data_IF_479337140980
#
_entry.id   IF_479337140980
#
_cell.length_a   1.000
_cell.length_b   1.000
_cell.length_c   1.000
_cell.angle_alpha   90.00
_cell.angle_beta   90.00
_cell.angle_gamma   90.00
#
_symmetry.space_group_name_H-M   'P 1'
#
loop_
_entity.id
_entity.type
_entity.pdbx_description
1 polymer ?
#
# COMPACT_ATOMS: atom_id res chain seq x y z
N UNK A 1 -11.10 -31.41 -11.01
CA UNK A 1 -12.15 -30.76 -10.74
C UNK A 1 -11.67 -29.14 -10.51
N UNK A 2 -10.74 -29.08 -9.52
CA UNK A 2 -10.11 -28.02 -8.82
C UNK A 2 -9.68 -27.59 -10.02
N UNK A 3 -8.75 -28.15 -10.93
CA UNK A 3 -8.31 -27.41 -11.99
C UNK A 3 -8.52 -26.66 -12.83
N UNK A 4 -9.91 -27.25 -13.26
CA UNK A 4 -10.66 -26.16 -14.06
C UNK A 4 -11.23 -25.71 -13.58
N UNK A 5 -11.85 -25.19 -12.46
CA UNK A 5 -11.89 -23.98 -11.50
C UNK A 5 -11.55 -23.09 -12.07
N UNK A 6 -10.04 -23.41 -11.49
CA UNK A 6 -8.94 -22.33 -11.73
C UNK A 6 -8.83 -21.81 -12.92
N UNK A 7 -9.00 -22.90 -14.10
CA UNK A 7 -8.47 -22.47 -15.35
C UNK A 7 -9.67 -21.74 -16.02
N UNK A 8 -11.12 -21.69 -15.63
CA UNK A 8 -12.13 -21.05 -15.94
C UNK A 8 -11.89 -19.39 -15.06
N UNK A 9 -11.66 -19.23 -14.21
CA UNK A 9 -11.36 -18.11 -13.39
C UNK A 9 -10.14 -17.35 -14.00
N UNK A 10 -9.20 -18.02 -14.17
CA UNK A 10 -7.77 -17.12 -15.00
C UNK A 10 -8.38 -16.61 -16.54
N UNK A 11 -9.33 -17.70 -17.15
CA UNK A 11 -9.87 -17.13 -19.03
C UNK A 11 -10.72 -16.27 -18.61
N UNK A 12 -11.68 -15.83 -17.47
CA UNK A 12 -12.40 -14.60 -17.45
C UNK A 12 -11.37 -13.37 -16.99
N UNK A 13 -10.63 -13.59 -16.54
CA UNK A 13 -9.59 -12.70 -16.22
C UNK A 13 -8.87 -11.98 -17.48
N UNK A 14 -8.75 -12.96 -18.18
CA UNK A 14 -7.91 -12.49 -19.69
C UNK A 14 -8.69 -11.82 -20.24
N UNK A 15 -9.82 -11.95 -20.46
CA UNK A 15 -10.87 -11.40 -21.74
C UNK A 15 -11.15 -10.45 -20.88
N UNK A 16 -11.03 -9.33 -19.99
CA UNK A 16 -11.25 -8.63 -19.21
C UNK A 16 -10.17 -7.52 -19.64
N UNK A 17 -8.82 -7.77 -20.29
CA UNK A 17 -7.64 -7.18 -20.95
C UNK A 17 -7.19 -7.25 -22.31
N UNK A 18 -8.18 -7.76 -23.14
CA UNK A 18 -8.47 -7.56 -23.98
C UNK A 18 -8.80 -6.35 -24.88
N UNK A 19 -7.61 -5.83 -25.59
CA UNK A 19 -8.72 -4.69 -26.02
C UNK A 19 -9.26 -4.52 -27.36
N UNK A 20 -10.40 -3.75 -27.20
CA UNK A 20 -11.01 -4.19 -28.03
C UNK A 20 -10.74 -3.34 -29.62
N UNK A 21 -10.70 -4.02 -30.65
CA UNK A 21 -10.36 -3.50 -32.08
C UNK A 21 -11.06 -2.35 -32.57
N UNK A 22 -10.11 -1.33 -32.75
CA UNK A 22 -9.03 -1.47 -33.18
C UNK A 22 -7.89 -0.97 -32.42
N UNK A 23 -6.75 -1.33 -32.31
CA UNK A 23 -5.54 -1.26 -31.42
C UNK A 23 -4.81 -0.02 -31.43
N UNK A 24 -5.78 1.35 -31.23
CA UNK A 24 -5.18 2.69 -31.16
C UNK A 24 -4.08 2.85 -30.25
N UNK A 25 -3.34 3.35 -30.04
CA UNK A 25 -2.38 3.69 -28.74
C UNK A 25 -2.58 5.68 -29.14
N UNK A 26 -2.86 6.11 -28.03
CA UNK A 26 -2.91 7.64 -28.31
C UNK A 26 -1.73 8.25 -27.28
N UNK A 27 -1.24 9.18 -27.35
CA UNK A 27 0.05 9.53 -25.78
C UNK A 27 -1.08 10.43 -24.87
N UNK A 28 -0.99 10.20 -23.61
CA UNK A 28 -1.28 10.17 -22.67
C UNK A 28 -0.43 11.36 -22.00
N UNK A 29 0.67 11.98 -22.41
CA UNK A 29 1.57 12.43 -21.75
C UNK A 29 0.94 14.09 -22.33
N UNK A 30 0.48 15.25 -21.38
CA UNK A 30 0.24 16.74 -22.05
C UNK A 30 0.51 17.86 -20.20
N UNK A 31 0.36 18.70 -21.05
CA UNK A 31 -0.11 19.86 -20.46
C UNK A 31 -1.24 19.93 -19.21
N UNK A 32 -2.32 19.07 -19.59
CA UNK A 32 -3.35 18.50 -19.02
C UNK A 32 -2.89 17.60 -17.91
N UNK A 33 -2.42 17.20 -17.94
CA UNK A 33 -1.50 15.77 -16.94
C UNK A 33 -0.58 16.72 -15.53
N UNK A 34 0.33 17.39 -16.52
CA UNK A 34 1.16 18.23 -15.75
C UNK A 34 0.50 19.13 -14.80
N UNK A 35 -0.21 20.04 -15.32
CA UNK A 35 -1.38 20.84 -14.36
C UNK A 35 -2.37 19.89 -13.53
N UNK A 36 -2.95 18.36 -13.88
CA UNK A 36 -3.62 17.63 -12.55
C UNK A 36 -2.22 17.10 -11.93
N UNK A 37 -1.08 16.78 -12.01
CA UNK A 37 -0.56 16.44 -11.08
C UNK A 37 0.14 17.50 -9.94
N UNK A 38 0.18 19.20 -10.59
CA UNK A 38 0.04 19.91 -9.40
C UNK A 38 -1.01 19.92 -8.69
N UNK A 39 -2.39 20.05 -9.55
CA UNK A 39 -3.25 19.99 -8.83
C UNK A 39 -3.25 18.78 -7.44
N UNK A 40 -2.99 17.24 -7.81
CA UNK A 40 -2.50 16.45 -7.04
C UNK A 40 -1.56 17.07 -5.93
N UNK A 41 -0.97 17.19 -6.40
CA UNK A 41 0.84 17.47 -5.25
C UNK A 41 0.11 18.75 -3.98
N UNK A 42 -0.58 19.87 -4.67
CA UNK A 42 -0.83 21.41 -3.64
C UNK A 42 -2.07 21.31 -2.98
N UNK A 43 -3.21 20.34 -3.53
CA UNK A 43 -4.18 20.16 -3.01
C UNK A 43 -4.36 18.77 -2.22
N UNK A 44 -4.16 17.92 -2.95
CA UNK A 44 -4.71 16.59 -2.96
C UNK A 44 -4.31 16.50 -1.46
N UNK A 45 -2.51 16.35 -1.58
CA UNK A 45 -1.58 15.85 -1.00
C UNK A 45 -1.93 16.36 0.33
N UNK A 46 -2.15 17.74 1.16
CA UNK A 46 -2.22 17.75 1.87
C UNK A 46 -3.37 17.20 2.74
N UNK A 47 -4.29 17.35 2.37
CA UNK A 47 -5.40 16.63 2.65
C UNK A 47 -5.68 15.67 3.13
N UNK A 48 -4.90 14.01 2.13
CA UNK A 48 -4.73 13.21 2.30
C UNK A 48 -3.46 12.65 3.62
N UNK A 49 -2.95 13.91 3.89
CA UNK A 49 -2.12 13.53 4.86
C UNK A 49 -2.63 14.00 5.96
N UNK A 50 -3.31 14.81 6.27
CA UNK A 50 -4.01 15.44 7.44
C UNK A 50 -5.03 14.06 7.68
N UNK A 51 -5.91 13.37 6.61
CA UNK A 51 -6.91 12.66 6.90
C UNK A 51 -5.92 11.07 7.55
N UNK A 52 -4.70 11.49 7.03
CA UNK A 52 -4.34 9.88 7.33
C UNK A 52 -3.73 9.73 9.01
N UNK A 53 -3.25 11.03 9.35
CA UNK A 53 -2.98 11.48 10.82
C UNK A 53 -4.50 11.02 11.51
N UNK A 54 -4.97 11.70 11.79
CA UNK A 54 -6.51 12.00 11.74
C UNK A 54 -7.15 10.43 11.92
N UNK A 55 -7.38 9.81 10.98
CA UNK A 55 -8.02 8.31 10.70
C UNK A 55 -6.91 6.91 11.70
N UNK A 56 -5.46 7.68 11.90
CA UNK A 56 -4.37 6.81 12.44
C UNK A 56 -4.15 5.69 11.60
N UNK A 57 -4.51 5.59 10.18
CA UNK A 57 -4.49 4.96 9.24
C UNK A 57 -4.77 5.61 7.67
N UNK A 58 -3.81 4.95 6.67
CA UNK A 58 -3.80 5.55 5.06
C UNK A 58 -5.46 5.88 4.86
N UNK A 59 -5.30 6.37 3.86
CA UNK A 59 -6.97 6.47 2.95
C UNK A 59 -6.57 5.13 2.38
N UNK A 60 -6.12 4.02 1.77
CA UNK A 60 -5.72 3.51 1.30
C UNK A 60 -5.44 3.77 -0.49
N UNK A 61 -6.36 3.41 -1.45
CA UNK A 61 -6.19 3.89 -3.02
C UNK A 61 -7.62 4.73 -2.94
N UNK A 62 -8.44 5.18 -2.17
CA UNK A 62 -9.91 5.93 -2.62
C UNK A 62 -9.58 7.28 -3.02
N UNK A 63 -8.31 8.28 -2.05
CA UNK A 63 -8.01 9.71 -2.06
C UNK A 63 -7.73 9.51 -4.15
N UNK A 64 -6.90 8.71 -4.18
CA UNK A 64 -6.07 8.72 -5.48
C UNK A 64 -7.75 8.68 -7.12
N UNK A 65 -8.89 7.72 -6.82
CA UNK A 65 -9.71 8.06 -7.61
C UNK A 65 -10.64 9.17 -7.34
N UNK A 66 -10.69 9.68 -5.90
CA UNK A 66 -11.86 10.74 -5.38
C UNK A 66 -10.58 12.08 -6.38
N UNK A 67 -9.46 12.26 -6.72
CA UNK A 67 -8.21 12.99 -7.18
C UNK A 67 -8.73 13.29 -8.90
N UNK A 68 -9.08 12.00 -9.56
CA UNK A 68 -9.00 12.10 -11.16
C UNK A 68 -10.45 12.77 -10.90
N UNK A 69 -11.61 12.22 -10.33
CA UNK A 69 -13.03 12.29 -10.69
C UNK A 69 -13.12 13.83 -10.12
N UNK A 70 -12.60 14.44 -9.35
CA UNK A 70 -12.42 16.13 -9.02
C UNK A 70 -11.83 16.61 -10.25
N UNK A 71 -10.53 16.40 -10.60
CA UNK A 71 -9.83 16.54 -11.80
C UNK A 71 -10.69 16.64 -13.05
N UNK A 72 -10.96 15.73 -13.64
CA UNK A 72 -12.65 15.58 -14.35
C UNK A 72 -13.20 16.36 -14.17
N UNK A 73 -13.72 16.60 -13.16
CA UNK A 73 -14.93 17.86 -13.11
C UNK A 73 -14.81 19.37 -13.02
N UNK A 74 -13.49 19.41 -12.87
CA UNK A 74 -12.77 20.68 -13.23
C UNK A 74 -12.49 21.00 -14.23
N UNK A 75 -11.76 19.97 -15.09
CA UNK A 75 -11.74 20.16 -16.66
C UNK A 75 -13.00 19.90 -17.60
N UNK A 76 -14.08 19.10 -17.00
CA UNK A 76 -15.17 19.17 -17.47
C UNK A 76 -16.16 21.28 -17.70
N UNK A 77 -16.16 20.96 -16.03
CA UNK A 77 -16.74 22.70 -16.03
C UNK A 77 -15.72 24.18 -16.43
N UNK A 78 -14.69 23.94 -17.34
CA UNK A 78 -13.99 24.32 -17.94
C UNK A 78 -14.27 23.94 -19.17
N UNK A 79 -14.48 23.11 -19.70
CA UNK A 79 -15.31 22.71 -21.97
C UNK A 79 -13.92 22.08 -22.15
N UNK A 80 -12.97 21.57 -20.82
CA UNK A 80 -12.10 20.95 -21.56
C UNK A 80 -12.35 18.90 -21.31
N UNK A 81 -12.06 18.17 -22.27
CA UNK A 81 -12.41 16.83 -22.72
C UNK A 81 -11.28 16.45 -22.22
N UNK A 82 -11.16 15.48 -21.72
CA UNK A 82 -9.85 14.33 -21.23
C UNK A 82 -9.81 13.12 -22.46
N UNK A 83 -8.67 12.95 -22.93
CA UNK A 83 -8.46 11.89 -23.16
C UNK A 83 -8.23 10.44 -21.87
N UNK A 84 -8.59 8.89 -22.60
CA UNK A 84 -8.23 8.56 -21.78
C UNK A 84 -7.09 8.11 -21.13
N UNK A 85 -6.03 8.07 -22.01
CA UNK A 85 -4.90 7.93 -21.59
C UNK A 85 -4.64 9.18 -20.77
N UNK A 86 -4.71 10.64 -20.75
CA UNK A 86 -5.02 11.72 -19.71
C UNK A 86 -5.49 10.85 -18.25
N UNK A 87 -6.16 10.53 -18.30
CA UNK A 87 -7.22 9.78 -17.21
C UNK A 87 -6.22 8.74 -16.43
N UNK A 88 -5.74 8.14 -17.32
CA UNK A 88 -4.96 7.22 -16.63
C UNK A 88 -3.82 7.55 -16.13
N UNK A 89 -3.10 8.38 -16.96
CA UNK A 89 -1.53 8.82 -15.94
C UNK A 89 -2.02 9.79 -15.01
N UNK A 90 -3.12 10.20 -14.95
CA UNK A 90 -3.21 11.23 -13.41
C UNK A 90 -3.77 10.27 -12.70
N UNK A 91 -4.26 8.82 -12.79
CA UNK A 91 -4.43 8.43 -11.64
C UNK A 91 -3.14 7.37 -11.95
N UNK A 92 -2.36 7.13 -12.37
CA UNK A 92 -0.93 6.58 -12.01
C UNK A 92 -0.28 7.71 -10.93
N UNK A 93 0.00 8.91 -11.42
CA UNK A 93 0.53 10.40 -11.16
C UNK A 93 -0.13 10.54 -9.42
N UNK A 94 -1.65 10.38 -9.48
CA UNK A 94 -1.69 10.75 -8.08
C UNK A 94 -1.86 9.51 -7.09
N UNK A 95 -1.87 8.05 -7.54
CA UNK A 95 -1.43 7.20 -6.74
C UNK A 95 -0.06 7.12 -6.44
N UNK A 96 1.11 7.35 -7.30
CA UNK A 96 2.39 7.88 -6.86
C UNK A 96 2.66 9.25 -5.75
N UNK A 97 1.73 9.95 -6.10
CA UNK A 97 2.11 11.12 -5.13
C UNK A 97 1.35 11.12 -3.44
N UNK A 98 0.37 10.35 -3.91
CA UNK A 98 -0.57 9.66 -2.36
C UNK A 98 0.13 8.95 -2.22
N UNK A 99 0.90 8.05 -2.84
CA UNK A 99 0.86 7.22 -1.65
C UNK A 99 2.30 6.84 -1.02
N UNK A 100 3.20 8.06 -1.92
CA UNK A 100 4.28 8.02 -1.59
C UNK A 100 4.49 9.07 -0.13
N UNK A 101 3.00 9.80 0.37
CA UNK A 101 2.54 10.87 1.20
C UNK A 101 4.36 11.37 1.96
N UNK A 102 5.28 12.17 1.60
CA UNK A 102 6.23 12.41 2.70
C UNK A 102 5.86 13.36 3.49
N UNK A 103 4.59 14.14 3.98
CA UNK A 103 4.71 15.10 4.63
C UNK A 103 4.25 14.23 6.00
N UNK A 104 2.70 13.42 5.86
CA UNK A 104 2.63 12.55 6.91
C UNK A 104 3.59 12.32 8.02
N UNK A 105 4.67 11.63 7.13
CA UNK A 105 6.28 11.40 7.88
C UNK A 105 6.58 11.87 8.55
N UNK A 106 6.98 12.94 8.17
CA UNK A 106 7.82 14.45 8.09
C UNK A 106 6.95 14.74 9.73
N UNK A 107 5.61 14.88 9.43
CA UNK A 107 4.84 15.52 10.86
C UNK A 107 5.17 14.38 12.01
N UNK A 108 4.58 13.41 11.68
CA UNK A 108 4.90 12.30 12.54
C UNK A 108 5.94 12.03 12.84
N UNK A 109 7.13 11.95 12.62
CA UNK A 109 8.68 12.03 13.03
C UNK A 109 9.06 13.12 13.82
N UNK A 110 8.61 14.41 13.80
CA UNK A 110 8.73 15.96 14.50
C UNK A 110 7.75 15.74 15.75
N UNK A 111 6.49 14.82 15.47
CA UNK A 111 5.49 14.01 16.98
C UNK A 111 6.23 13.43 18.02
N UNK A 112 6.72 12.67 16.75
CA UNK A 112 7.65 11.25 17.87
C UNK A 112 9.07 12.29 18.44
N UNK A 113 9.83 12.99 18.02
CA UNK A 113 10.82 13.47 18.86
C UNK A 113 10.44 14.35 19.91
N UNK A 114 8.98 15.17 19.85
CA UNK A 114 9.08 16.13 20.40
C UNK A 114 7.83 15.48 21.43
N UNK A 115 6.78 14.55 21.32
CA UNK A 115 6.13 14.20 22.28
C UNK A 115 6.52 14.05 23.78
N UNK A 116 6.16 13.95 24.65
CA UNK A 116 5.86 13.50 25.98
C UNK A 116 6.16 11.94 26.29
N UNK A 117 5.44 11.29 25.48
CA UNK A 117 5.97 9.88 25.80
C UNK A 117 7.32 9.45 25.38
N UNK A 118 7.79 9.81 24.19
CA UNK A 118 9.26 9.20 23.65
C UNK A 118 10.49 10.05 24.85
N UNK A 119 9.90 11.35 24.92
CA UNK A 119 11.23 12.10 26.32
C UNK A 119 10.97 11.48 27.89
N UNK A 120 9.49 10.75 28.00
CA UNK A 120 9.65 9.74 29.29
C UNK A 120 10.10 8.54 29.08
N UNK A 121 10.25 8.15 28.19
CA UNK A 121 11.28 7.15 27.71
C UNK A 121 12.62 7.18 27.70
N UNK A 122 12.86 9.14 27.57
CA UNK A 122 14.42 8.73 27.29
C UNK A 122 15.24 8.48 26.31
N UNK A 123 14.19 8.41 24.80
CA UNK A 123 14.76 7.99 23.39
C UNK A 123 14.87 9.36 22.74
N UNK A 124 14.50 10.52 23.26
CA UNK A 124 13.96 11.37 22.27
C UNK A 124 15.55 12.17 21.73
N UNK A 125 16.18 12.44 22.52
CA UNK A 125 17.44 12.72 21.93
C UNK A 125 18.31 11.47 21.16
N UNK A 126 17.96 10.29 21.24
CA UNK A 126 18.43 9.15 20.30
C UNK A 126 18.32 9.33 18.71
N UNK A 127 16.73 10.06 18.60
CA UNK A 127 16.04 10.15 16.73
C UNK A 127 16.96 10.24 15.96
N UNK A 128 17.59 10.17 15.22
CA UNK A 128 18.78 11.08 14.56
C UNK A 128 18.54 11.94 13.70
N UNK A 129 19.18 13.04 13.40
CA UNK A 129 18.92 14.24 13.06
C UNK A 129 18.69 14.33 11.59
N UNK A 130 18.94 12.97 10.54
CA UNK A 130 19.11 13.22 9.84
C UNK A 130 17.86 12.63 9.46
N UNK A 131 16.87 12.10 10.21
CA UNK A 131 15.71 11.69 10.13
C UNK A 131 14.67 13.18 10.36
N UNK A 132 14.81 13.79 11.18
CA UNK A 132 14.06 14.83 11.43
C UNK A 132 15.21 15.45 12.36
N UNK A 133 14.86 16.88 11.89
CA UNK A 133 15.65 18.26 12.71
C UNK A 133 15.21 18.18 14.07
N UNK A 134 16.70 18.26 15.19
CA UNK A 134 16.58 18.38 16.47
C UNK A 134 15.18 19.28 16.93
N UNK A 135 14.64 19.02 18.31
CA UNK A 135 13.72 19.28 18.77
C UNK A 135 13.65 21.44 19.09
N UNK A 136 15.25 21.71 19.38
CA UNK A 136 15.55 23.25 19.47
C UNK A 136 15.71 23.86 18.03
N UNK A 137 15.20 23.13 17.09
CA UNK A 137 16.03 24.08 15.84
C UNK A 137 14.85 25.12 15.37
N UNK A 138 15.37 25.95 14.57
CA UNK A 138 13.94 27.11 14.39
C UNK A 138 12.95 26.25 13.96
N UNK A 139 13.35 25.37 12.32
CA UNK A 139 12.53 24.87 11.62
C UNK A 139 11.09 23.97 12.27
N UNK A 140 11.44 22.92 13.45
CA UNK A 140 10.85 22.60 14.14
C UNK A 140 9.60 23.73 15.15
N UNK A 141 10.35 24.61 16.22
CA UNK A 141 9.55 25.75 16.36
C UNK A 141 8.90 26.93 15.78
N UNK A 142 9.05 26.91 14.29
CA UNK A 142 8.27 27.95 13.61
C UNK A 142 7.44 26.88 12.83
N UNK A 143 7.42 25.74 12.80
CA UNK A 143 6.84 24.89 12.26
C UNK A 143 6.60 25.07 10.72
N UNK A 144 8.27 25.42 10.23
CA UNK A 144 8.65 25.43 9.00
C UNK A 144 9.04 24.30 8.35
N UNK A 145 8.72 23.59 7.12
CA UNK A 145 9.71 22.93 6.00
C UNK A 145 11.01 23.59 5.79
N UNK A 146 10.85 25.45 5.27
CA UNK A 146 11.77 25.65 4.46
C UNK A 146 12.83 26.07 5.25
N UNK A 147 13.44 25.57 5.95
CA UNK A 147 14.76 26.07 7.09
C UNK A 147 15.86 24.63 6.46
N UNK A 148 17.39 24.96 6.69
CA UNK A 148 18.21 24.10 6.11
C UNK A 148 18.45 22.47 6.74
N UNK A 149 18.09 22.82 8.35
CA UNK A 149 18.12 21.73 9.02
C UNK A 149 17.30 20.51 8.11
N UNK A 150 15.82 20.88 7.54
CA UNK A 150 15.26 19.85 6.50
C UNK A 150 16.46 19.37 5.64
N UNK A 151 16.94 20.08 5.02
CA UNK A 151 18.14 19.37 3.61
C UNK A 151 18.49 18.02 3.94
N UNK A 152 19.06 17.34 5.08
CA UNK A 152 19.57 16.39 4.76
C UNK A 152 18.17 15.62 4.57
N UNK A 153 17.25 15.51 6.07
CA UNK A 153 15.90 14.32 5.74
C UNK A 153 15.24 14.72 4.61
N UNK A 154 14.78 15.67 4.05
CA UNK A 154 14.30 15.50 2.59
C UNK A 154 14.84 14.76 1.70
N UNK A 155 16.44 15.13 1.39
CA UNK A 155 17.47 14.53 0.71
C UNK A 155 17.54 13.08 0.98
N UNK A 156 17.01 12.50 2.16
CA UNK A 156 17.51 11.20 2.10
C UNK A 156 15.96 10.08 1.89
N UNK A 157 14.92 11.11 1.97
CA UNK A 157 13.52 10.50 2.13
C UNK A 157 13.60 10.80 0.36
N UNK A 158 13.85 11.62 -0.40
CA UNK A 158 14.04 11.36 -1.85
C UNK A 158 14.63 10.24 -2.60
N UNK A 159 15.78 10.09 -1.82
CA UNK A 159 16.92 9.04 -2.22
C UNK A 159 16.48 7.66 -2.10
N UNK A 160 15.31 7.45 -0.91
CA UNK A 160 14.79 6.57 -0.68
C UNK A 160 13.52 6.49 -1.73
N UNK A 161 12.81 7.43 -1.79
CA UNK A 161 11.46 7.25 -2.75
C UNK A 161 11.67 7.03 -4.20
N UNK A 162 12.77 7.60 -4.53
CA UNK A 162 13.98 7.01 -5.80
C UNK A 162 13.97 5.70 -5.86
N UNK A 163 15.21 5.01 -4.42
CA UNK A 163 15.23 3.66 -4.41
C UNK A 163 13.97 3.14 -4.07
N UNK A 164 12.78 2.88 -3.75
CA UNK A 164 11.43 2.30 -3.43
C UNK A 164 11.03 2.03 -4.99
N UNK A 165 11.00 3.43 -5.67
CA UNK A 165 10.31 3.68 -6.85
C UNK A 165 11.05 2.72 -8.09
N UNK A 166 12.48 2.62 -8.17
CA UNK A 166 13.41 1.49 -8.83
C UNK A 166 13.32 0.55 -8.60
N UNK A 167 12.71 0.18 -7.42
CA UNK A 167 12.91 -1.23 -7.01
C UNK A 167 11.07 -2.07 -7.41
N UNK A 168 10.51 -0.89 -6.88
CA UNK A 168 8.88 -1.50 -7.25
C UNK A 168 8.54 -1.71 -8.77
N UNK A 169 9.61 -1.23 -9.85
CA UNK A 169 9.28 -0.74 -11.05
C UNK A 169 10.02 -2.41 -11.54
N UNK A 170 11.67 -2.73 -11.21
CA UNK A 170 11.76 -3.68 -11.52
C UNK A 170 11.44 -4.98 -10.64
N UNK A 171 11.33 -4.85 -9.81
CA UNK A 171 10.13 -6.47 -9.32
C UNK A 171 9.20 -6.50 -9.50
N UNK A 172 8.35 -5.61 -10.25
CA UNK A 172 7.06 -5.36 -10.78
C UNK A 172 7.45 -5.89 -12.26
N UNK A 173 8.32 -5.71 -13.05
CA UNK A 173 8.51 -6.06 -14.09
C UNK A 173 9.05 -7.23 -13.88
N UNK A 174 10.08 -7.74 -13.23
CA UNK A 174 10.41 -9.40 -13.00
C UNK A 174 8.78 -10.28 -12.96
N UNK A 175 7.89 -9.75 -11.98
CA UNK A 175 6.89 -10.78 -11.32
C UNK A 175 5.92 -10.24 -12.67
N UNK A 176 5.89 -9.68 -13.46
CA UNK A 176 5.33 -9.66 -14.80
C UNK A 176 5.69 -10.92 -15.90
N UNK A 177 7.08 -10.81 -16.18
CA UNK A 177 7.79 -11.56 -16.96
C UNK A 177 7.50 -13.01 -16.34
N UNK A 178 7.97 -13.18 -15.14
CA UNK A 178 7.71 -14.78 -14.54
C UNK A 178 6.26 -15.23 -14.97
N UNK A 179 4.65 -14.16 -14.59
CA UNK A 179 3.61 -14.41 -14.15
C UNK A 179 3.23 -14.55 -15.65
N UNK A 180 3.32 -13.65 -16.81
CA UNK A 180 2.84 -13.65 -17.76
C UNK A 180 3.52 -14.19 -18.92
N UNK A 181 4.78 -14.28 -19.18
CA UNK A 181 5.89 -15.10 -20.09
C UNK A 181 5.83 -16.10 -20.00
N UNK A 182 6.61 -16.83 -18.50
CA UNK A 182 6.69 -17.69 -18.29
C UNK A 182 5.34 -19.27 -17.64
N UNK A 183 4.62 -18.55 -16.74
CA UNK A 183 3.60 -19.04 -16.42
C UNK A 183 2.38 -19.00 -17.04
N UNK A 184 2.08 -18.03 -17.57
CA UNK A 184 1.39 -17.36 -18.66
C UNK A 184 -0.34 -17.30 -17.82
N UNK A 185 -0.08 -16.62 -16.75
CA UNK A 185 -1.34 -16.25 -15.66
C UNK A 185 -1.19 -15.11 -16.15
N UNK A 186 -2.64 -14.34 -16.08
CA UNK A 186 -2.99 -13.19 -16.13
C UNK A 186 -2.86 -12.55 -14.63
N UNK A 187 -2.07 -11.25 -14.81
CA UNK A 187 -1.61 -10.34 -14.00
C UNK A 187 -3.00 -9.69 -13.21
N UNK A 188 -2.21 -10.43 -11.69
CA UNK A 188 -3.23 -10.13 -10.76
C UNK A 188 -3.52 -8.65 -10.24
N UNK A 189 -5.08 -8.27 -10.14
CA UNK A 189 -5.59 -6.84 -10.33
C UNK A 189 -5.52 -5.87 -11.15
N UNK A 190 -4.70 -6.29 -12.04
CA UNK A 190 -4.55 -5.30 -13.42
C UNK A 190 -5.67 -5.21 -14.26
N UNK A 191 -6.87 -5.95 -14.42
CA UNK A 191 -7.61 -5.19 -15.09
C UNK A 191 -8.98 -4.63 -14.47
N UNK A 192 -8.72 -4.93 -12.74
CA UNK A 192 -9.69 -4.26 -12.35
C UNK A 192 -9.19 -3.05 -12.54
N UNK A 193 -7.69 -2.14 -12.23
CA UNK A 193 -7.54 -0.83 -12.27
C UNK A 193 -7.88 -0.37 -13.56
N UNK A 194 -7.60 -0.79 -14.42
CA UNK A 194 -7.57 -0.91 -15.66
C UNK A 194 -9.34 -0.41 -16.21
N UNK A 195 -10.38 -1.35 -15.43
CA UNK A 195 -11.35 -1.32 -15.76
C UNK A 195 -11.84 0.30 -14.99
N UNK A 196 -11.75 0.20 -14.14
CA UNK A 196 -11.90 1.60 -12.96
C UNK A 196 -11.68 2.94 -13.83
N UNK A 197 -10.30 2.61 -14.76
CA UNK A 197 -10.10 3.73 -15.28
C UNK A 197 -10.70 3.90 -16.38
N UNK A 198 -11.43 3.07 -17.23
CA UNK A 198 -11.78 3.11 -18.57
C UNK A 198 -13.59 3.45 -18.18
N UNK A 199 -14.35 3.37 -16.38
CA UNK A 199 -14.98 4.06 -16.16
C UNK A 199 -14.93 5.66 -16.15
N UNK A 200 -14.45 5.44 -15.95
CA UNK A 200 -13.82 6.99 -15.42
C UNK A 200 -13.80 7.85 -16.83
N UNK A 201 -13.24 7.42 -18.25
CA UNK A 201 -12.74 7.89 -19.32
C UNK A 201 -14.38 7.93 -19.86
N UNK A 202 -15.11 6.93 -19.68
CA UNK A 202 -16.49 6.91 -20.35
C UNK A 202 -17.14 8.18 -19.44
N UNK A 203 -17.46 8.43 -18.99
CA UNK A 203 -17.81 9.17 -17.90
C UNK A 203 -17.77 10.62 -18.02
N UNK A 204 -16.46 11.36 -18.82
CA UNK A 204 -16.23 12.40 -19.36
C UNK A 204 -16.57 12.44 -20.48
N UNK A 205 -17.05 11.35 -21.39
CA UNK A 205 -17.43 11.39 -22.61
C UNK A 205 -18.85 11.46 -22.89
N UNK A 206 -19.45 11.49 -21.23
CA UNK A 206 -20.70 11.21 -21.35
C UNK A 206 -21.81 9.87 -22.06
N UNK A 207 -20.87 8.78 -21.81
CA UNK A 207 -21.41 7.54 -22.06
C UNK A 207 -22.08 7.04 -20.98
N UNK A 208 -23.36 7.06 -20.82
CA UNK A 208 -24.23 6.02 -19.60
C UNK A 208 -24.15 4.36 -20.00
N UNK A 209 -22.77 3.98 -19.41
CA UNK A 209 -22.43 2.14 -19.96
C UNK A 209 -23.42 1.90 -18.39
N UNK A 210 -23.78 0.28 -18.34
CA UNK A 210 -23.71 -0.36 -17.42
C UNK A 210 -22.92 0.10 -16.06
N UNK A 211 -21.72 0.27 -16.27
CA UNK A 211 -20.63 0.94 -15.62
C UNK A 211 -20.88 1.95 -14.80
N UNK A 212 -21.71 2.82 -15.76
CA UNK A 212 -22.02 4.06 -14.80
C UNK A 212 -23.31 3.91 -13.47
N UNK A 213 -23.75 2.96 -13.50
CA UNK A 213 -24.51 2.38 -12.70
C UNK A 213 -24.23 1.84 -11.56
N UNK A 214 -23.55 0.96 -11.40
CA UNK A 214 -22.76 0.54 -10.75
C UNK A 214 -21.49 1.64 -9.81
N UNK A 215 -20.88 2.18 -10.61
CA UNK A 215 -20.00 3.09 -10.23
C UNK A 215 -20.33 3.99 -9.06
N UNK A 216 -21.58 4.58 -9.71
CA UNK A 216 -22.89 5.31 -8.70
C UNK A 216 -23.29 4.83 -7.59
N UNK A 217 -23.85 3.63 -7.82
CA UNK A 217 -24.21 2.79 -6.54
C UNK A 217 -22.65 2.25 -5.51
N UNK A 218 -21.63 2.27 -5.79
CA UNK A 218 -20.69 2.28 -4.88
C UNK A 218 -19.88 3.64 -4.25
N UNK A 219 -20.35 4.65 -4.96
CA UNK A 219 -20.17 6.22 -4.72
C UNK A 219 -20.92 6.54 -3.83
N UNK A 220 -22.44 6.16 -3.85
CA UNK A 220 -23.40 6.56 -2.95
C UNK A 220 -23.15 5.54 -1.47
N UNK A 221 -22.88 4.42 -1.81
CA UNK A 221 -22.57 3.80 -0.27
C UNK A 221 -21.26 4.35 -0.01
N UNK A 222 -19.93 4.64 -0.74
CA UNK A 222 -19.20 4.86 0.35
C UNK A 222 -19.27 6.48 0.70
N UNK A 223 -19.72 7.35 0.31
CA UNK A 223 -20.45 8.26 0.48
C UNK A 223 -21.11 8.57 1.75
N UNK A 224 -21.99 7.27 2.11
CA UNK A 224 -22.99 7.56 3.14
C UNK A 224 -21.89 6.84 4.50
N UNK A 225 -21.28 5.81 3.96
CA UNK A 225 -20.23 5.39 4.67
C UNK A 225 -18.97 6.18 5.68
N UNK A 226 -18.35 6.95 4.90
CA UNK A 226 -17.54 7.66 5.02
C UNK A 226 -17.97 9.00 5.51
N UNK A 227 -19.04 9.39 5.72
CA UNK A 227 -19.81 10.43 6.44
C UNK A 227 -19.89 10.28 7.91
N UNK A 228 -20.76 9.14 8.16
CA UNK A 228 -20.66 8.47 9.43
C UNK A 228 -19.53 7.64 9.89
N UNK A 229 -18.18 7.66 9.16
CA UNK A 229 -17.07 6.57 10.02
C UNK A 229 -15.76 7.50 10.16
N UNK A 230 -15.62 8.91 8.86
CA UNK A 230 -14.61 9.98 8.89
C UNK A 230 -15.23 10.91 9.24
N UNK A 231 -16.27 11.39 8.42
CA UNK A 231 -16.94 12.75 8.17
C UNK A 231 -17.76 13.14 9.57
N UNK A 232 -18.59 12.67 10.58
CA UNK A 232 -18.91 12.90 11.53
C UNK A 232 -17.84 13.25 12.46
N UNK A 233 -17.06 12.23 12.74
CA UNK A 233 -15.94 12.30 13.99
C UNK A 233 -15.53 13.64 13.59
N UNK A 234 -15.05 13.81 12.41
CA UNK A 234 -13.85 15.32 11.87
C UNK A 234 -14.48 16.37 12.01
N UNK A 235 -15.68 16.76 11.62
CA UNK A 235 -16.60 17.89 12.10
C UNK A 235 -16.80 17.43 13.54
N UNK A 236 -17.29 17.20 14.26
CA UNK A 236 -17.81 16.83 15.45
C UNK A 236 -16.01 17.19 16.37
N UNK A 237 -15.17 16.32 16.10
CA UNK A 237 -14.20 16.58 16.64
C UNK A 237 -13.06 17.96 16.75
N UNK A 238 -13.47 18.92 15.66
CA UNK A 238 -13.30 20.75 15.33
C UNK A 238 -14.15 21.27 15.85
N UNK A 239 -15.44 20.64 16.61
CA UNK A 239 -16.49 21.48 17.89
C UNK A 239 -15.95 21.36 18.84
N UNK A 240 -15.97 19.66 18.83
CA UNK A 240 -16.58 19.14 20.82
C UNK A 240 -14.65 19.27 21.15
N UNK A 241 -14.75 18.84 22.21
CA UNK A 241 -13.40 18.29 23.22
C UNK A 241 -13.62 17.03 22.94
N UNK A 242 -14.75 16.23 22.09
CA UNK A 242 -14.54 14.62 21.98
C UNK A 242 -15.72 14.39 20.64
N UNK A 243 -14.79 13.55 19.95
CA UNK A 243 -15.60 13.81 18.34
C UNK A 243 -16.59 12.58 18.83
N UNK A 244 -17.90 12.56 18.20
CA UNK A 244 -18.72 11.40 17.95
C UNK A 244 -18.52 10.58 16.85
N UNK A 245 -17.53 9.51 17.81
CA UNK A 245 -17.28 8.28 16.81
C UNK A 245 -18.37 6.97 17.15
N UNK A 246 -18.90 7.04 16.02
CA UNK A 246 -20.40 5.51 15.81
C UNK A 246 -20.04 4.58 15.34
N UNK A 247 -19.06 4.68 15.01
CA UNK A 247 -18.02 3.41 14.68
C UNK A 247 -16.84 3.58 15.00
N UNK A 248 -16.00 2.32 15.82
CA UNK A 248 -15.11 2.96 16.65
C UNK A 248 -13.71 2.43 15.48
N UNK A 249 -13.06 3.60 15.79
CA UNK A 249 -12.00 3.78 14.17
C UNK A 249 -10.27 3.81 14.75
N UNK A 250 -9.23 2.21 14.27
CA UNK A 250 -9.40 2.09 13.14
C UNK A 250 -10.11 0.58 13.04
N UNK A 251 -10.52 0.42 14.01
CA UNK A 251 -11.16 -1.38 13.79
C UNK A 251 -11.70 -1.38 15.65
N UNK A 252 -12.35 -2.02 15.83
CA UNK A 252 -13.37 -3.05 17.04
C UNK A 252 -12.27 -4.05 17.61
N UNK A 253 -11.68 -3.24 18.55
CA UNK A 253 -10.48 -4.46 19.19
C UNK A 253 -11.33 -5.39 20.05
N UNK A 254 -11.18 -6.59 20.06
CA UNK A 254 -11.37 -7.74 20.79
C UNK A 254 -10.47 -8.98 21.16
N UNK A 255 -8.82 -7.96 21.07
CA UNK A 255 -7.37 -8.77 22.11
C UNK A 255 -8.04 -9.56 23.43
N UNK A 256 -8.07 -8.52 24.07
CA UNK A 256 -8.74 -8.44 25.85
C UNK A 256 -9.77 -9.42 25.65
N UNK A 257 -10.81 -9.73 25.05
CA UNK A 257 -12.14 -10.68 25.01
C UNK A 257 -11.62 -11.89 24.70
N UNK A 258 -10.55 -12.07 24.16
CA UNK A 258 -9.90 -13.61 23.77
C UNK A 258 -8.63 -13.75 24.41
N UNK A 259 -8.08 -13.02 25.13
CA UNK A 259 -6.43 -13.61 25.83
C UNK A 259 -6.74 -14.47 26.82
N UNK A 260 -7.96 -15.15 26.90
CA UNK A 260 -8.16 -16.30 27.83
C UNK A 260 -8.09 -17.56 26.93
N UNK A 261 -8.22 -17.13 25.60
CA UNK A 261 -8.49 -18.37 24.79
C UNK A 261 -7.06 -18.51 24.13
N UNK A 262 -6.73 -17.32 23.29
CA UNK A 262 -5.73 -16.45 22.63
C UNK A 262 -4.85 -15.64 23.08
N UNK A 263 -3.89 -15.91 23.92
CA UNK A 263 -3.08 -15.27 24.71
C UNK A 263 -2.10 -15.00 23.84
N UNK A 264 -1.64 -13.77 23.87
CA UNK A 264 -0.56 -12.30 23.20
C UNK A 264 -0.84 -12.63 21.31
N UNK A 265 -2.45 -13.28 20.74
CA UNK A 265 -2.97 -12.68 19.66
C UNK A 265 -3.87 -11.29 19.48
N UNK A 266 -3.19 -10.52 18.86
CA UNK A 266 -4.21 -9.02 18.65
C UNK A 266 -5.59 -9.37 17.85
N UNK A 267 -6.76 -9.61 18.11
CA UNK A 267 -8.11 -9.95 17.34
C UNK A 267 -8.44 -8.97 17.49
N UNK A 268 -8.80 -8.09 16.22
CA UNK A 268 -9.52 -7.16 15.56
C UNK A 268 -10.27 -7.20 14.46
N UNK A 269 -11.42 -6.63 14.86
CA UNK A 269 -12.53 -6.70 13.73
C UNK A 269 -12.14 -5.22 12.88
N UNK A 270 -11.88 -5.43 11.68
CA UNK A 270 -11.65 -4.12 10.78
C UNK A 270 -12.82 -3.33 10.58
N UNK A 271 -13.15 -2.00 10.54
CA UNK A 271 -14.27 -1.61 10.54
C UNK A 271 -14.64 -0.68 9.29
N UNK A 272 -13.27 -0.63 8.42
CA UNK A 272 -13.11 -0.09 7.28
C UNK A 272 -13.92 -1.02 6.17
N UNK A 273 -14.82 -0.34 5.37
CA UNK A 273 -15.71 -0.42 4.58
C UNK A 273 -15.09 -1.06 3.20
N UNK A 274 -13.65 -0.41 3.01
CA UNK A 274 -12.73 -0.59 1.87
C UNK A 274 -12.27 -2.21 1.79
N UNK A 275 -11.76 -2.25 2.82
CA UNK A 275 -11.02 -3.84 3.20
C UNK A 275 -12.20 -5.23 3.04
N UNK A 276 -13.48 -4.80 3.84
CA UNK A 276 -14.44 -5.61 2.69
C UNK A 276 -14.97 -5.62 1.22
N UNK A 277 -15.02 -4.43 0.62
CA UNK A 277 -15.31 -4.30 -0.59
C UNK A 277 -13.93 -4.82 -1.45
N UNK A 278 -12.90 -4.79 -1.10
CA UNK A 278 -11.65 -5.61 -2.04
C UNK A 278 -11.95 -7.14 -1.80
N UNK A 279 -12.41 -7.51 -0.78
CA UNK A 279 -12.44 -8.64 -0.28
C UNK A 279 -13.66 -9.60 -1.66
N UNK A 280 -14.06 -8.85 -2.27
CA UNK A 280 -15.58 -9.10 -3.46
C UNK A 280 -14.25 -9.07 -4.76
N UNK A 281 -13.25 -8.75 -4.79
CA UNK A 281 -12.65 -8.07 -6.12
C UNK A 281 -11.04 -9.09 -6.01
N UNK A 282 -10.31 -9.22 -4.79
CA UNK A 282 -9.67 -10.22 -4.59
C UNK A 282 -9.79 -11.87 -5.31
N UNK A 283 -8.72 -12.27 -6.10
CA UNK A 283 -8.61 -13.65 -6.68
C UNK A 283 -9.13 -15.01 -5.34
N UNK A 284 -10.12 -15.86 -5.39
CA UNK A 284 -10.87 -16.18 -4.59
C UNK A 284 -9.15 -17.12 -3.60
N UNK A 285 -8.64 -17.90 -4.76
CA UNK A 285 -7.06 -18.13 -3.68
C UNK A 285 -6.04 -17.40 -3.38
N UNK A 286 -6.10 -16.07 -3.68
CA UNK A 286 -5.46 -15.30 -2.86
C UNK A 286 -6.08 -15.02 -1.59
N UNK A 287 -7.63 -14.72 -1.16
CA UNK A 287 -8.06 -14.83 -0.10
C UNK A 287 -8.18 -15.64 0.73
N UNK A 288 -8.06 -16.91 0.46
CA UNK A 288 -8.15 -18.21 0.68
C UNK A 288 -6.52 -18.16 1.59
N UNK A 289 -5.52 -17.71 0.79
CA UNK A 289 -3.78 -17.86 1.26
C UNK A 289 -3.89 -16.63 2.34
N UNK A 290 -4.71 -15.37 1.96
CA UNK A 290 -4.47 -14.51 2.90
C UNK A 290 -5.68 -15.29 4.69
N UNK A 291 -6.29 -15.82 4.36
CA UNK A 291 -6.92 -16.01 5.26
C UNK A 291 -6.08 -17.34 6.14
N UNK A 292 -5.52 -18.58 5.99
CA UNK A 292 -4.68 -19.60 6.03
C UNK A 292 -3.49 -18.83 6.75
N UNK A 293 -2.55 -17.68 5.81
CA UNK A 293 -1.40 -17.02 6.55
C UNK A 293 -2.03 -16.16 7.73
N UNK A 294 -3.11 -15.67 8.37
CA UNK A 294 -3.91 -15.12 9.24
C UNK A 294 -4.01 -16.00 10.19
N UNK A 295 -3.75 -17.12 10.07
CA UNK A 295 -4.23 -18.51 11.12
C UNK A 295 -3.03 -18.73 11.73
N UNK A 296 -1.82 -18.01 10.84
CA UNK A 296 -0.50 -18.35 11.47
C UNK A 296 -0.10 -17.90 12.80
N UNK A 297 -0.10 -16.63 12.86
CA UNK A 297 -0.08 -15.57 13.91
C UNK A 297 -1.35 -16.11 15.12
N UNK A 298 -2.09 -16.87 14.71
CA UNK A 298 -3.15 -16.86 15.67
C UNK A 298 -2.86 -18.50 16.56
N UNK A 299 -2.59 -19.26 16.08
CA UNK A 299 -1.94 -20.72 16.69
C UNK A 299 -0.92 -20.12 17.11
N UNK A 300 -0.18 -19.75 16.51
CA UNK A 300 1.86 -19.79 17.08
C UNK A 300 1.97 -18.65 17.81
N UNK A 301 1.36 -17.26 18.17
CA UNK A 301 1.81 -16.67 19.65
C UNK A 301 0.88 -17.11 20.29
N UNK A 302 -0.17 -17.65 21.23
CA UNK A 302 0.00 -18.59 22.10
C UNK A 302 0.68 -19.55 22.69
N UNK A 303 1.55 -20.41 21.55
CA UNK A 303 2.36 -21.38 21.94
C UNK A 303 3.44 -21.18 22.22
N UNK A 304 4.20 -19.47 21.34
CA UNK A 304 5.19 -18.98 21.94
C UNK A 304 5.02 -17.97 23.30
N UNK A 305 4.38 -17.64 23.48
CA UNK A 305 3.74 -17.19 24.88
C UNK A 305 3.78 -18.31 26.19
N UNK A 306 3.22 -19.75 25.70
CA UNK A 306 3.30 -20.41 26.91
C UNK A 306 4.49 -21.32 27.03
N UNK A 307 4.87 -21.27 25.99
CA UNK A 307 6.67 -21.64 26.39
C UNK A 307 6.54 -23.25 25.19
N UNK A 308 5.86 -23.48 24.50
CA UNK A 308 5.45 -24.48 24.12
C UNK A 308 6.92 -25.64 23.67
N UNK A 309 7.66 -24.74 23.03
CA UNK A 309 9.19 -24.92 22.33
C UNK A 309 10.11 -25.14 23.41
N UNK A 310 10.05 -25.07 24.60
CA UNK A 310 10.84 -25.05 25.66
C UNK A 310 11.36 -23.64 26.31
N UNK A 311 10.87 -22.22 25.78
CA UNK A 311 11.30 -21.18 26.00
C UNK A 311 10.05 -20.12 25.87
N UNK A 312 9.72 -19.31 26.67
CA UNK A 312 8.81 -18.05 26.40
C UNK A 312 9.28 -17.27 25.50
N UNK A 313 9.10 -17.16 24.15
CA UNK A 313 9.48 -16.07 23.54
C UNK A 313 8.74 -14.85 23.27
N UNK A 314 7.60 -14.99 23.96
CA UNK A 314 6.73 -13.62 24.28
C UNK A 314 6.93 -12.90 25.29
N UNK A 315 7.96 -12.51 26.06
CA UNK A 315 7.80 -12.30 27.39
C UNK A 315 7.64 -11.19 27.85
N UNK A 316 6.97 -10.45 27.01
CA UNK A 316 6.74 -8.86 27.51
C UNK A 316 5.36 -8.62 27.60
N UNK A 317 5.06 -9.65 26.84
CA UNK A 317 3.29 -9.54 26.89
C UNK A 317 2.72 -10.17 28.18
N UNK A 318 1.40 -9.01 28.25
CA UNK A 318 1.00 -9.76 29.60
C UNK A 318 -0.99 -9.25 29.59
N UNK A 319 -1.70 -10.26 29.90
CA UNK A 319 -3.30 -9.79 30.02
C UNK A 319 -3.74 -8.47 30.21
N UNK A 320 -4.25 -8.11 29.45
CA UNK A 320 -4.99 -6.35 29.88
C UNK A 320 -4.53 -5.44 28.96
N UNK A 321 -3.62 -6.68 27.99
CA UNK A 321 -2.72 -5.51 26.82
C UNK A 321 -3.66 -5.01 25.20
N UNK A 322 -4.08 -3.98 24.85
CA UNK A 322 -4.90 -3.49 23.99
C UNK A 322 -4.20 -4.47 22.16
N UNK A 323 -4.81 -4.62 21.29
CA UNK A 323 -4.24 -4.56 20.05
C UNK A 323 -3.10 -4.15 19.48
N UNK A 324 -2.63 -3.13 19.57
CA UNK A 324 -1.55 -2.30 19.32
C UNK A 324 -0.38 -2.46 20.36
N UNK A 325 -0.66 -2.67 21.49
CA UNK A 325 0.29 -3.13 22.43
C UNK A 325 0.99 -4.33 22.05
N UNK A 326 -0.33 -5.31 22.27
CA UNK A 326 0.16 -6.71 22.16
C UNK A 326 1.05 -6.83 20.75
N UNK A 327 0.70 -6.46 19.23
CA UNK A 327 1.05 -6.35 18.19
C UNK A 327 2.68 -5.78 18.28
N UNK A 328 2.96 -4.80 18.85
CA UNK A 328 4.07 -4.31 18.87
C UNK A 328 5.09 -5.22 19.73
N UNK A 329 4.86 -5.51 21.23
CA UNK A 329 5.56 -6.32 21.95
C UNK A 329 5.74 -7.23 21.06
N UNK A 330 4.47 -8.25 20.39
CA UNK A 330 5.34 -8.74 19.45
C UNK A 330 6.33 -9.03 18.16
N UNK A 331 6.21 -7.75 18.16
CA UNK A 331 7.25 -7.92 17.05
C UNK A 331 8.67 -7.92 17.76
N UNK A 332 8.40 -6.69 18.82
CA UNK A 332 10.29 -6.41 19.70
C UNK A 332 10.32 -8.30 20.29
N UNK A 333 9.69 -8.62 20.70
CA UNK A 333 10.02 -9.83 21.35
C UNK A 333 10.38 -11.55 20.29
N UNK A 334 9.42 -11.26 19.20
CA UNK A 334 9.84 -12.52 17.87
C UNK A 334 9.57 -11.95 16.53
N UNK A 335 8.60 -11.44 15.80
CA UNK A 335 8.20 -11.74 15.05
C UNK A 335 9.45 -10.81 13.90
N UNK A 336 10.36 -9.59 14.34
CA UNK A 336 10.86 -8.84 14.10
C UNK A 336 12.33 -9.58 13.23
N UNK A 337 12.67 -10.69 14.38
CA UNK A 337 13.52 -11.72 14.26
C UNK A 337 13.07 -12.39 13.21
N UNK A 338 12.23 -13.17 13.43
CA UNK A 338 11.39 -13.91 12.23
C UNK A 338 11.22 -13.42 11.19
N UNK A 339 10.75 -12.26 10.83
CA UNK A 339 10.58 -11.95 9.57
C UNK A 339 12.46 -11.06 8.92
N UNK A 340 13.41 -11.02 9.68
CA UNK A 340 14.70 -10.65 9.49
C UNK A 340 15.07 -12.16 9.08
N UNK A 341 15.10 -13.08 9.99
CA UNK A 341 15.54 -14.36 9.23
C UNK A 341 14.52 -14.52 7.96
N UNK A 342 13.72 -14.58 7.68
CA UNK A 342 13.13 -15.41 6.59
C UNK A 342 13.27 -14.47 5.50
N UNK A 343 13.70 -12.98 5.60
CA UNK A 343 14.03 -12.30 4.76
C UNK A 343 15.44 -12.34 4.10
N UNK A 344 16.62 -13.02 5.14
CA UNK A 344 17.89 -13.33 5.00
C UNK A 344 17.56 -14.68 4.34
N UNK A 345 17.08 -15.51 4.56
CA UNK A 345 16.70 -17.20 3.60
C UNK A 345 16.16 -16.57 2.13
N UNK A 346 15.71 -16.20 2.22
CA UNK A 346 14.77 -15.92 0.69
C UNK A 346 16.16 -15.05 -0.35
N UNK A 347 16.85 -14.22 0.41
CA UNK A 347 17.94 -13.35 -0.17
C UNK A 347 18.87 -14.24 -0.66
N UNK A 348 19.42 -15.52 0.41
CA UNK A 348 20.16 -16.12 0.42
C UNK A 348 19.93 -17.21 -0.65
N UNK A 349 18.66 -17.64 -0.67
CA UNK A 349 18.26 -18.24 -2.15
C UNK A 349 18.40 -17.86 -3.07
N UNK A 350 17.59 -16.61 -3.47
CA UNK A 350 17.68 -15.52 -4.49
C UNK A 350 19.36 -15.37 -4.95
N UNK A 351 20.55 -15.30 -4.23
CA UNK A 351 21.88 -15.10 -4.64
C UNK A 351 21.95 -16.40 -4.86
N UNK A 352 22.09 -17.57 -4.37
CA UNK A 352 22.70 -18.59 -4.69
C UNK A 352 22.40 -19.69 -5.73
N UNK A 353 21.27 -18.95 -6.54
CA UNK A 353 20.52 -19.23 -7.72
C UNK A 353 20.52 -18.38 -8.69
N UNK A 354 21.05 -16.95 -8.20
CA UNK A 354 21.71 -16.25 -9.70
C UNK A 354 22.87 -16.62 -9.77
N UNK A 355 23.67 -17.04 -8.95
CA UNK A 355 24.73 -17.62 -8.97
C UNK A 355 25.27 -18.45 -9.74
N UNK A 356 24.41 -19.84 -9.40
CA UNK A 356 24.09 -20.91 -10.31
C UNK A 356 23.78 -20.85 -11.42
N UNK A 357 22.66 -19.93 -11.63
CA UNK A 357 22.35 -19.59 -13.38
C UNK A 357 23.77 -19.14 -14.02
N UNK A 358 24.50 -18.35 -13.70
CA UNK A 358 25.58 -17.44 -14.40
C UNK A 358 26.22 -18.58 -14.36
N UNK A 359 26.92 -19.65 -13.24
CA UNK A 359 27.72 -20.30 -13.69
C UNK A 359 27.30 -22.05 -14.58
N UNK A 360 26.32 -21.65 -14.51
CA UNK A 360 25.74 -22.88 -15.44
C UNK A 360 25.27 -22.21 -16.97
N UNK A 361 25.65 -20.58 -17.51
CA UNK A 361 25.18 -20.25 -18.85
C UNK A 361 26.51 -20.25 -19.22
N UNK A 362 27.91 -19.75 -17.88
CA UNK A 362 29.51 -19.41 -18.47
C UNK A 362 29.66 -20.86 -19.00
N UNK A 363 29.09 -21.95 -18.37
CA UNK A 363 29.81 -23.27 -18.93
C UNK A 363 29.12 -23.39 -20.20
N UNK A 364 28.07 -22.99 -20.61
CA UNK A 364 27.19 -23.59 -21.82
C UNK A 364 28.03 -22.68 -23.06
N UNK A 365 28.20 -21.47 -22.67
CA UNK A 365 28.77 -20.72 -23.57
C UNK A 365 30.22 -21.45 -23.58
N UNK A 366 30.99 -21.63 -22.75
CA UNK A 366 32.71 -22.39 -22.96
C UNK A 366 32.36 -24.00 -24.12
N UNK A 367 31.12 -24.80 -23.76
CA UNK A 367 30.86 -25.69 -24.23
C UNK A 367 30.20 -25.42 -25.72
N UNK A 368 29.79 -24.04 -25.90
CA UNK A 368 29.61 -24.11 -27.63
C UNK A 368 30.36 -23.53 -28.30
N UNK A 369 31.40 -22.95 -27.65
CA UNK A 369 32.84 -22.40 -28.48
C UNK A 369 33.75 -23.70 -28.62
N UNK A 370 33.62 -24.20 -27.42
CA UNK A 370 34.37 -25.62 -27.67
C UNK A 370 33.85 -26.56 -28.95
N UNK A 371 32.97 -27.09 -29.10
CA UNK A 371 32.01 -27.35 -30.07
C UNK A 371 32.16 -26.81 -31.71
N UNK A 372 32.29 -25.28 -31.47
CA UNK A 372 32.34 -24.70 -32.92
C UNK A 372 34.21 -24.78 -33.38
N UNK A 373 34.72 -24.58 -32.49
CA UNK A 373 36.07 -25.14 -32.91
C UNK A 373 36.61 -26.97 -33.07
N UNK A 374 35.91 -27.43 -33.12
CA UNK A 374 35.32 -28.95 -33.46
C UNK A 374 34.96 -29.23 -34.58
N UNK A 375 34.66 -28.14 -35.43
CA UNK A 375 33.34 -28.44 -36.43
C UNK A 375 34.66 -28.21 -37.94
N UNK A 376 35.27 -30.24 -38.44
CA UNK A 376 36.06 -29.33 -39.82
C UNK A 376 35.17 -28.53 -40.62
N UNK A 377 36.01 -27.70 -41.53
CA UNK A 377 35.28 -27.30 -42.53
C UNK A 377 35.29 -27.82 -43.71
#
# INVERSE_FOLDING_TARGET
MGLLKVQAELEEYRRLMEPPPPEEFEEGFSVRTILGALFVAFVMLPGAAYLSLVTGAGLGSAPQWVTVILFMEVARRSFITLKRQEIYLLYIVAGAILGANPYSGYIWNVFLRTSQVTKGLGVADDIPTWLVPRADSPAILQRTFFHSDWLIPIAISLALLLLTRASGFAAGYILFRITSDYERLPFPLAPVGAQGATVLAEISRKEETWRWRYFSIGAMIGLAFGLFYAGIPTITGALMNRPLQLIPIPFIDLTQNTESVLPATPIVIATDLGGLLVGFVVPFWAAVGGFIGSLIPAVLNPLLYRGTFGTVYLRNWRPGLDAIQTEMLNQYDFWLSARIGAGLGIAAIGITSAIMLALRETRRIRRRTDQEERLPL
#
